data_IF_039786086343
#
_entry.id   IF_039786086343
#
_cell.length_a   1.000
_cell.length_b   1.000
_cell.length_c   1.000
_cell.angle_alpha   90.00
_cell.angle_beta   90.00
_cell.angle_gamma   90.00
#
_symmetry.space_group_name_H-M   'P 1'
#
loop_
_entity.id
_entity.type
_entity.pdbx_description
1 polymer ?
#
# COMPACT_ATOMS: atom_id res chain seq x y z
N UNK A 1 20.26 1.42 -14.63
CA UNK A 1 20.01 2.56 -13.97
C UNK A 1 21.00 3.15 -12.87
N UNK A 2 22.21 2.78 -12.34
CA UNK A 2 22.85 3.69 -12.14
C UNK A 2 23.71 4.17 -13.09
N UNK A 3 23.93 4.13 -14.45
CA UNK A 3 24.71 4.46 -15.78
C UNK A 3 23.63 5.32 -16.38
N UNK A 4 21.94 5.25 -15.69
CA UNK A 4 21.40 6.55 -16.06
C UNK A 4 21.35 7.81 -15.33
N UNK A 5 21.54 7.08 -13.76
CA UNK A 5 21.61 8.58 -12.77
C UNK A 5 22.37 9.31 -12.92
N UNK A 6 23.70 8.75 -13.27
CA UNK A 6 25.12 9.04 -13.76
C UNK A 6 24.79 10.07 -15.27
N UNK A 7 23.71 10.09 -16.18
CA UNK A 7 23.87 10.23 -17.61
C UNK A 7 24.90 9.63 -18.14
N UNK A 8 24.98 8.54 -17.99
CA UNK A 8 26.07 7.80 -19.12
C UNK A 8 25.14 6.67 -20.01
N UNK A 9 23.91 6.54 -19.64
CA UNK A 9 22.68 6.11 -20.87
C UNK A 9 21.54 6.75 -20.38
N UNK A 10 20.97 6.92 -21.86
CA UNK A 10 20.25 7.75 -22.38
C UNK A 10 18.65 7.41 -21.47
N UNK A 11 17.99 8.07 -20.41
CA UNK A 11 16.89 8.09 -19.98
C UNK A 11 15.76 7.60 -20.85
N UNK A 12 15.61 8.31 -22.00
CA UNK A 12 14.50 7.77 -23.20
C UNK A 12 14.32 6.79 -23.82
N UNK A 13 15.41 5.87 -23.73
CA UNK A 13 15.54 5.01 -24.29
C UNK A 13 14.22 4.14 -24.55
N UNK A 14 13.97 3.25 -25.13
CA UNK A 14 12.64 2.39 -25.01
C UNK A 14 13.16 1.15 -23.86
N UNK A 15 14.19 0.74 -24.53
CA UNK A 15 14.62 -0.42 -24.12
C UNK A 15 14.75 -0.18 -22.12
N UNK A 16 15.06 1.37 -21.98
CA UNK A 16 15.74 1.07 -20.57
C UNK A 16 14.24 1.10 -20.11
N UNK A 17 13.42 2.52 -20.54
CA UNK A 17 11.74 2.44 -19.71
C UNK A 17 11.16 0.97 -19.60
N UNK A 18 10.91 0.29 -20.29
CA UNK A 18 10.19 -1.30 -20.68
C UNK A 18 11.03 -1.77 -19.13
N UNK A 19 12.39 -1.47 -19.09
CA UNK A 19 13.26 -2.24 -17.79
C UNK A 19 13.11 -1.59 -16.70
N UNK A 20 12.93 -0.73 -16.60
CA UNK A 20 12.52 -0.09 -15.37
C UNK A 20 10.96 -0.14 -14.66
N UNK A 21 10.12 -0.13 -15.77
CA UNK A 21 8.34 0.09 -15.26
C UNK A 21 8.38 -1.67 -15.16
N UNK A 22 9.01 -2.87 -15.78
CA UNK A 22 9.34 -4.14 -15.06
C UNK A 22 9.32 -4.55 -14.06
N UNK A 23 10.54 -3.57 -13.75
CA UNK A 23 11.55 -4.05 -12.33
C UNK A 23 10.36 -4.29 -10.90
N UNK A 24 10.30 -5.21 -10.51
CA UNK A 24 9.62 -5.46 -9.60
C UNK A 24 10.38 -5.36 -8.03
N UNK A 25 11.60 -4.55 -7.88
CA UNK A 25 12.78 -4.00 -6.73
C UNK A 25 12.42 -5.22 -5.93
N UNK A 26 12.92 -6.41 -6.13
CA UNK A 26 13.17 -7.60 -5.24
C UNK A 26 14.10 -7.10 -4.13
N UNK A 27 15.21 -6.85 -4.59
CA UNK A 27 16.29 -6.40 -3.64
C UNK A 27 16.94 -7.52 -2.58
N UNK A 28 16.84 -8.51 -3.31
CA UNK A 28 17.21 -9.52 -2.78
C UNK A 28 18.93 -9.89 -2.62
N UNK A 29 19.55 -8.86 -3.24
CA UNK A 29 20.78 -8.76 -3.57
C UNK A 29 21.74 -7.78 -2.60
N UNK A 30 20.90 -7.28 -1.80
CA UNK A 30 21.36 -5.93 -0.92
C UNK A 30 21.81 -6.57 0.14
N UNK A 31 21.34 -7.64 1.21
CA UNK A 31 22.27 -8.53 2.31
C UNK A 31 22.99 -9.51 2.22
N UNK A 32 23.52 -9.39 0.83
CA UNK A 32 24.75 -10.37 0.08
C UNK A 32 25.31 -9.59 -0.21
N UNK A 33 25.40 -8.27 -0.49
CA UNK A 33 25.83 -7.50 -1.41
C UNK A 33 27.36 -7.38 -0.39
N UNK A 34 28.14 -7.79 -0.98
CA UNK A 34 29.90 -7.31 -0.31
C UNK A 34 30.32 -5.89 -0.57
N UNK A 35 29.83 -5.29 -1.50
CA UNK A 35 30.00 -3.66 -1.45
C UNK A 35 28.82 -2.96 -1.06
N UNK A 36 28.03 -3.10 -0.62
CA UNK A 36 26.75 -2.75 0.46
C UNK A 36 25.85 -1.99 -0.79
N UNK A 37 25.84 -2.58 -2.20
CA UNK A 37 24.80 -1.69 -2.97
C UNK A 37 23.37 -1.51 -2.33
N UNK A 38 22.84 -0.08 -2.01
CA UNK A 38 22.07 0.12 -1.95
C UNK A 38 21.04 -0.06 -3.14
N UNK A 39 20.32 -0.60 -3.72
CA UNK A 39 19.83 -0.79 -4.74
C UNK A 39 18.29 -0.42 -4.77
N UNK A 40 17.86 -0.57 -3.62
CA UNK A 40 16.20 0.10 -3.60
C UNK A 40 16.28 1.71 -3.77
N UNK A 41 17.65 2.38 -3.33
CA UNK A 41 18.02 4.10 -3.80
C UNK A 41 17.97 4.24 -5.10
N UNK A 42 19.32 3.05 -5.68
CA UNK A 42 19.27 3.35 -6.64
C UNK A 42 18.31 3.05 -7.90
N UNK A 43 17.11 2.18 -7.50
CA UNK A 43 15.80 2.17 -8.03
C UNK A 43 14.90 3.26 -7.82
N UNK A 44 14.87 3.85 -6.81
CA UNK A 44 14.01 4.98 -6.39
C UNK A 44 14.42 5.93 -7.62
N UNK A 45 16.07 6.39 -7.54
CA UNK A 45 16.69 7.30 -8.39
C UNK A 45 16.61 7.27 -9.98
N UNK A 46 16.61 6.08 -10.31
CA UNK A 46 16.26 5.62 -11.59
C UNK A 46 15.35 5.83 -12.31
N UNK A 47 14.32 5.65 -11.32
CA UNK A 47 12.56 5.80 -11.93
C UNK A 47 12.06 7.26 -11.80
N UNK A 48 12.89 8.00 -10.37
CA UNK A 48 12.66 9.60 -10.60
C UNK A 48 13.34 10.11 -12.10
N UNK A 49 14.42 9.55 -12.15
CA UNK A 49 14.95 10.08 -13.62
C UNK A 49 14.06 9.61 -14.92
N UNK A 50 13.57 8.38 -14.95
CA UNK A 50 12.97 7.55 -15.81
C UNK A 50 11.31 8.61 -16.33
N UNK A 51 11.12 9.20 -15.19
CA UNK A 51 9.68 9.75 -15.08
C UNK A 51 9.54 11.12 -15.19
N UNK A 52 10.94 11.92 -15.27
CA UNK A 52 11.57 12.87 -15.51
C UNK A 52 11.38 12.77 -17.20
N UNK A 53 12.03 12.35 -17.61
CA UNK A 53 12.85 12.04 -19.39
C UNK A 53 11.34 11.55 -19.92
N UNK A 54 10.55 11.02 -19.39
CA UNK A 54 9.60 9.99 -20.49
C UNK A 54 8.18 10.53 -19.22
N UNK A 55 7.58 11.75 -18.98
CA UNK A 55 6.57 11.87 -17.96
C UNK A 55 5.25 10.73 -18.59
N UNK A 56 4.82 10.12 -17.25
CA UNK A 56 3.64 9.35 -16.93
C UNK A 56 2.07 10.14 -17.72
N UNK A 57 1.46 8.74 -18.15
CA UNK A 57 0.18 9.38 -18.42
C UNK A 57 -0.92 10.18 -17.83
N UNK A 58 -1.68 11.19 -18.15
CA UNK A 58 -2.63 11.89 -17.64
C UNK A 58 -3.42 10.83 -16.41
N UNK A 59 -3.97 10.20 -16.60
CA UNK A 59 -4.59 9.27 -15.65
C UNK A 59 -3.69 8.58 -14.41
N UNK A 60 -2.11 8.76 -14.83
CA UNK A 60 -1.17 7.75 -13.49
C UNK A 60 -0.71 9.18 -13.16
N UNK A 61 -0.82 10.33 -13.75
CA UNK A 61 -0.51 11.60 -12.98
C UNK A 61 -1.20 12.05 -11.98
N UNK A 62 -2.97 12.04 -12.82
CA UNK A 62 -4.29 12.35 -12.03
C UNK A 62 -4.19 11.66 -10.19
N UNK A 63 -3.98 9.84 -10.80
CA UNK A 63 -4.12 9.31 -9.53
C UNK A 63 -2.77 9.38 -8.72
N UNK A 64 -2.05 9.67 -9.11
CA UNK A 64 -0.60 10.69 -7.92
C UNK A 64 -0.93 11.58 -7.11
N UNK A 65 -1.02 12.37 -7.76
CA UNK A 65 -1.68 13.91 -6.93
C UNK A 65 -3.18 13.82 -6.55
N UNK A 66 -3.86 13.04 -6.92
CA UNK A 66 -5.10 12.57 -5.57
C UNK A 66 -4.38 11.91 -4.49
N UNK A 67 -3.88 10.80 -4.81
CA UNK A 67 -2.79 10.14 -3.81
C UNK A 67 -2.08 10.85 -2.81
N UNK A 68 -1.02 12.04 -3.45
CA UNK A 68 -0.54 13.15 -2.56
C UNK A 68 -1.61 14.05 -1.39
N UNK A 69 -2.23 14.34 -1.98
CA UNK A 69 -3.38 15.38 -1.58
C UNK A 69 -3.90 14.44 -0.11
N UNK A 70 -4.09 14.32 1.11
CA UNK A 70 -4.29 14.01 2.28
C UNK A 70 -6.32 13.73 2.33
N UNK A 71 -6.80 15.02 1.76
CA UNK A 71 -8.35 15.28 1.75
C UNK A 71 -9.09 14.39 0.85
N UNK A 72 -7.99 14.53 -0.69
CA UNK A 72 -8.69 13.34 -1.94
C UNK A 72 -8.58 11.95 -1.16
N UNK A 73 -7.70 11.73 -0.97
CA UNK A 73 -6.97 10.44 -0.90
C UNK A 73 -8.07 9.51 0.38
N UNK A 74 -8.62 10.85 1.62
CA UNK A 74 -9.47 10.12 2.90
C UNK A 74 -10.55 10.08 1.83
N UNK A 75 -11.36 10.79 1.17
CA UNK A 75 -12.26 10.71 0.38
C UNK A 75 -12.20 9.66 -0.68
N UNK A 76 -11.34 9.14 -1.48
CA UNK A 76 -11.37 8.06 -2.06
C UNK A 76 -11.38 6.77 -1.43
N UNK A 77 -10.65 6.47 -0.41
CA UNK A 77 -10.55 5.15 0.60
C UNK A 77 -11.63 5.16 1.14
N UNK A 78 -12.35 6.23 1.43
CA UNK A 78 -13.51 5.89 2.25
C UNK A 78 -14.62 5.53 1.36
N UNK A 79 -14.55 6.26 0.29
CA UNK A 79 -15.86 5.66 -1.35
C UNK A 79 -15.43 4.42 -1.80
N UNK A 80 -14.17 4.06 -1.55
CA UNK A 80 -14.05 2.59 -2.03
C UNK A 80 -14.26 1.49 -1.02
N UNK A 81 -14.45 2.42 0.53
CA UNK A 81 -14.57 0.99 1.38
C UNK A 81 -16.02 1.08 1.54
N UNK A 82 -16.94 2.09 0.93
CA UNK A 82 -18.04 1.65 1.43
C UNK A 82 -18.88 1.24 -0.11
N UNK A 83 -18.16 1.47 -1.08
CA UNK A 83 -18.75 0.58 -2.82
C UNK A 83 -18.32 -0.92 -2.27
N UNK A 84 -17.12 -1.09 -2.01
CA UNK A 84 -17.05 -2.49 -1.33
C UNK A 84 -17.65 -3.41 -0.38
N UNK A 85 -17.61 -2.75 0.04
CA UNK A 85 -18.91 -3.37 1.27
C UNK A 85 -20.22 -3.69 1.25
N UNK A 86 -21.01 -2.59 0.80
CA UNK A 86 -22.38 -2.26 -0.18
C UNK A 86 -22.71 -3.42 -0.60
N UNK A 87 -21.75 -3.82 -1.76
CA UNK A 87 -21.53 -4.68 -2.86
C UNK A 87 -21.53 -4.03 -4.15
N UNK A 88 -22.23 -2.84 -3.97
CA UNK A 88 -22.60 -1.82 -5.13
C UNK A 88 -21.13 -2.21 -6.54
N UNK A 89 -19.63 -2.34 -5.73
CA UNK A 89 -19.00 -2.55 -7.08
C UNK A 89 -19.03 -3.49 -7.95
N UNK A 90 -19.34 -4.73 -7.98
CA UNK A 90 -19.88 -6.22 -8.27
C UNK A 90 -20.83 -5.87 -9.42
N UNK A 91 -21.85 -5.37 -8.83
CA UNK A 91 -23.33 -4.78 -10.11
C UNK A 91 -22.76 -3.87 -10.84
N UNK A 92 -21.87 -3.33 -10.59
CA UNK A 92 -21.52 -2.09 -11.28
C UNK A 92 -20.21 -2.95 -12.42
N UNK A 93 -19.86 -4.00 -11.66
CA UNK A 93 -18.82 -5.08 -12.89
C UNK A 93 -20.01 -5.19 -14.23
N UNK A 94 -20.98 -5.80 -13.66
CA UNK A 94 -21.62 -6.77 -14.44
C UNK A 94 -22.47 -6.00 -15.43
N UNK A 95 -23.08 -4.63 -14.87
CA UNK A 95 -23.70 -3.58 -15.84
C UNK A 95 -22.98 -3.37 -16.98
N UNK A 96 -21.13 -2.63 -16.49
CA UNK A 96 -20.42 -1.83 -16.91
C UNK A 96 -19.40 -3.23 -18.31
N UNK A 97 -19.91 -4.51 -18.09
CA UNK A 97 -19.44 -5.50 -18.99
C UNK A 97 -19.99 -5.71 -20.35
N UNK A 98 -21.65 -4.62 -20.65
CA UNK A 98 -21.72 -4.54 -21.15
C UNK A 98 -21.38 -3.31 -22.30
N UNK A 99 -20.43 -2.79 -21.75
CA UNK A 99 -19.63 -1.45 -22.65
C UNK A 99 -18.46 -1.64 -23.26
N UNK A 100 -18.24 -1.51 -24.30
CA UNK A 100 -16.62 -1.84 -24.96
C UNK A 100 -15.63 -1.41 -24.49
N UNK A 101 -15.81 0.13 -24.20
CA UNK A 101 -14.86 1.18 -23.86
C UNK A 101 -14.20 0.96 -22.42
N UNK A 102 -15.22 0.37 -21.97
CA UNK A 102 -14.94 0.51 -20.32
C UNK A 102 -14.42 -0.39 -19.26
N UNK A 103 -13.45 -1.10 -20.30
CA UNK A 103 -12.28 -2.31 -19.77
C UNK A 103 -11.49 -1.77 -18.45
N UNK A 104 -10.96 -1.03 -18.21
CA UNK A 104 -9.89 0.06 -17.43
C UNK A 104 -10.58 -0.07 -16.03
N UNK A 105 -12.15 0.85 -16.29
CA UNK A 105 -12.69 0.90 -14.85
C UNK A 105 -13.15 -0.28 -14.71
N UNK A 106 -13.65 -1.41 -15.51
CA UNK A 106 -14.05 -2.84 -15.23
C UNK A 106 -13.21 -3.44 -14.18
N UNK A 107 -12.03 -3.40 -14.89
CA UNK A 107 -10.76 -4.23 -13.68
C UNK A 107 -10.90 -3.35 -12.72
N UNK A 108 -10.59 -2.13 -12.17
CA UNK A 108 -10.70 -1.46 -11.27
C UNK A 108 -11.72 -2.00 -9.95
N UNK A 109 -13.28 -1.70 -10.58
CA UNK A 109 -14.32 -2.37 -9.61
C UNK A 109 -14.08 -3.57 -9.30
N UNK A 110 -13.64 -4.54 -10.44
CA UNK A 110 -13.55 -6.26 -10.29
C UNK A 110 -12.21 -6.17 -9.29
N UNK A 111 -11.48 -5.91 -9.17
CA UNK A 111 -10.23 -5.68 -7.98
C UNK A 111 -10.71 -5.28 -6.60
N UNK A 112 -11.60 -4.11 -6.86
CA UNK A 112 -12.09 -3.77 -5.35
C UNK A 112 -13.63 -4.58 -4.90
N UNK A 113 -14.18 -5.15 -5.87
CA UNK A 113 -15.20 -6.48 -5.18
C UNK A 113 -14.45 -7.63 -5.17
N UNK A 114 -13.27 -8.35 -5.87
CA UNK A 114 -12.65 -9.24 -4.98
C UNK A 114 -12.10 -9.37 -3.78
N UNK A 115 -11.94 -7.99 -3.54
CA UNK A 115 -11.32 -7.54 -2.34
C UNK A 115 -12.57 -7.29 -0.57
N UNK A 116 -13.52 -7.49 -1.34
CA UNK A 116 -14.54 -7.75 -0.16
C UNK A 116 -14.18 -8.82 1.24
N UNK A 117 -14.71 -7.94 2.06
CA UNK A 117 -15.24 -9.28 3.39
C UNK A 117 -15.76 -10.52 3.01
N UNK A 118 -14.84 -11.39 3.07
CA UNK A 118 -15.61 -12.79 3.32
C UNK A 118 -16.30 -12.80 4.28
N UNK A 119 -17.85 -11.91 4.52
CA UNK A 119 -18.26 -12.51 5.45
C UNK A 119 -18.98 -13.98 5.12
N UNK A 120 -18.47 -14.97 5.95
CA UNK A 120 -18.83 -16.28 6.65
C UNK A 120 -20.23 -16.34 7.35
N UNK A 121 -20.92 -16.08 6.33
CA UNK A 121 -22.31 -16.59 7.04
C UNK A 121 -22.85 -17.60 7.88
N UNK A 122 -22.60 -17.49 9.11
CA UNK A 122 -22.50 -18.45 10.09
C UNK A 122 -22.05 -17.86 11.25
N UNK A 123 -21.20 -17.09 11.20
CA UNK A 123 -20.80 -15.79 12.49
C UNK A 123 -21.14 -14.83 12.64
N UNK A 124 -22.11 -14.20 13.34
CA UNK A 124 -23.37 -12.92 13.30
C UNK A 124 -22.37 -11.62 12.40
N UNK A 125 -22.81 -10.79 12.21
CA UNK A 125 -22.57 -9.60 11.38
C UNK A 125 -21.45 -9.08 12.51
N UNK A 126 -20.95 -9.27 13.10
CA UNK A 126 -20.01 -8.51 14.13
C UNK A 126 -19.17 -7.30 12.90
N UNK A 127 -19.97 -5.94 12.35
CA UNK A 127 -19.34 -4.87 11.81
C UNK A 127 -17.96 -5.30 12.07
N UNK A 128 -16.57 -5.01 11.40
CA UNK A 128 -15.77 -4.37 11.49
C UNK A 128 -15.22 -2.89 12.03
N UNK A 129 -16.43 -2.21 12.38
CA UNK A 129 -16.50 -0.70 13.09
C UNK A 129 -16.76 -1.24 14.66
N UNK A 130 -15.75 -0.84 15.11
CA UNK A 130 -15.32 -0.29 16.22
C UNK A 130 -16.37 -0.41 17.36
N UNK A 131 -16.42 -1.89 17.82
CA UNK A 131 -16.76 -2.30 19.19
C UNK A 131 -15.30 -1.61 19.32
N UNK A 132 -15.11 -1.30 20.98
CA UNK A 132 -14.27 -0.77 21.82
C UNK A 132 -14.48 -1.91 22.56
N UNK A 133 -14.07 -3.15 22.33
CA UNK A 133 -13.94 -4.46 23.25
C UNK A 133 -13.27 -4.28 24.40
N UNK A 134 -14.14 -3.52 25.16
CA UNK A 134 -13.74 -3.77 26.85
C UNK A 134 -13.98 -5.23 26.91
N UNK A 135 -13.10 -6.17 26.31
CA UNK A 135 -12.48 -7.19 26.64
C UNK A 135 -11.13 -6.68 27.21
N UNK A 136 -11.81 -7.02 28.70
CA UNK A 136 -11.06 -7.02 29.81
C UNK A 136 -9.67 -8.01 29.72
N UNK A 137 -8.85 -7.65 28.97
CA UNK A 137 -7.85 -8.48 28.60
C UNK A 137 -7.34 -9.11 30.18
N UNK A 138 -8.12 -10.01 30.19
CA UNK A 138 -8.36 -10.33 31.42
C UNK A 138 -6.36 -10.78 31.81
N UNK A 139 -5.95 -10.40 32.68
CA UNK A 139 -5.04 -9.95 33.45
C UNK A 139 -4.28 -11.53 33.88
N UNK A 140 -3.97 -12.10 33.05
CA UNK A 140 -3.35 -13.81 33.15
C UNK A 140 -2.18 -14.00 31.85
N UNK A 141 -1.31 -12.53 32.27
CA UNK A 141 0.49 -12.99 32.38
C UNK A 141 0.72 -12.18 33.19
N UNK A 142 1.32 -13.26 33.83
CA UNK A 142 2.61 -12.83 34.95
C UNK A 142 3.35 -11.63 34.74
N UNK A 143 3.88 -10.62 35.19
CA UNK A 143 4.67 -9.43 35.03
C UNK A 143 5.73 -9.86 33.92
N UNK A 144 5.86 -9.54 32.59
CA UNK A 144 6.98 -10.02 31.97
C UNK A 144 7.67 -8.59 31.50
N UNK A 145 9.07 -9.16 32.30
CA UNK A 145 9.66 -7.87 32.26
C UNK A 145 9.71 -7.07 30.58
N UNK A 146 9.30 -5.85 30.89
CA UNK A 146 8.86 -5.70 29.32
C UNK A 146 10.37 -5.57 28.51
N UNK A 147 10.04 -5.78 27.39
CA UNK A 147 11.50 -5.54 26.87
C UNK A 147 11.24 -3.90 26.15
N UNK A 148 10.91 -3.68 26.18
CA UNK A 148 9.95 -2.39 25.75
C UNK A 148 9.11 -1.67 24.99
N UNK A 149 8.84 -0.88 24.77
CA UNK A 149 7.49 -0.39 23.95
C UNK A 149 7.81 -0.10 22.29
N UNK A 150 6.55 -0.38 21.62
CA UNK A 150 6.96 -0.44 19.90
C UNK A 150 5.84 0.05 19.38
N UNK A 151 5.60 1.15 18.78
CA UNK A 151 4.65 1.49 17.68
C UNK A 151 4.36 1.32 16.48
N UNK A 152 2.96 0.57 16.65
CA UNK A 152 2.82 -0.08 15.09
C UNK A 152 2.15 1.44 14.56
N UNK A 153 2.44 1.19 12.81
CA UNK A 153 2.07 1.82 11.89
C UNK A 153 1.42 0.84 10.96
N UNK A 154 -0.06 1.11 10.48
CA UNK A 154 -1.27 0.43 10.71
C UNK A 154 -1.31 0.08 8.88
N UNK A 155 -0.53 1.32 8.75
CA UNK A 155 -0.66 2.07 7.12
C UNK A 155 -1.87 2.32 6.48
N UNK A 156 -1.58 2.70 5.11
CA UNK A 156 -3.50 2.94 4.15
C UNK A 156 -3.71 1.19 3.33
N UNK A 157 -2.78 0.55 2.92
CA UNK A 157 -3.17 -0.18 2.29
C UNK A 157 -3.29 -1.45 3.36
N UNK A 158 -1.90 -1.54 4.33
CA UNK A 158 -2.52 -2.94 5.21
C UNK A 158 -3.50 -2.81 6.13
N UNK A 159 -3.92 -1.80 7.00
CA UNK A 159 -5.05 -1.50 7.35
C UNK A 159 -6.44 -2.00 6.36
N UNK A 160 -6.30 -1.13 5.31
CA UNK A 160 -7.53 -1.66 4.17
C UNK A 160 -7.78 -3.38 3.34
N UNK A 161 -6.96 -3.69 3.61
CA UNK A 161 -6.76 -4.95 2.53
C UNK A 161 -6.38 -5.86 3.48
N UNK A 162 -5.28 -5.90 4.54
CA UNK A 162 -4.62 -7.12 5.30
C UNK A 162 -4.37 -6.66 6.98
N UNK A 163 -5.02 -6.00 7.54
CA UNK A 163 -6.03 -5.78 8.56
C UNK A 163 -5.40 -7.32 9.91
N UNK A 164 -5.83 -8.31 9.28
CA UNK A 164 -5.26 -9.56 9.95
C UNK A 164 -3.70 -9.22 10.32
N UNK A 165 -3.21 -9.35 9.04
CA UNK A 165 -1.06 -8.92 9.51
C UNK A 165 -1.12 -8.22 10.35
N UNK A 166 -1.49 -6.76 10.08
CA UNK A 166 -1.66 -5.81 11.47
C UNK A 166 -1.90 -6.41 13.00
N UNK A 167 -2.51 -7.15 13.09
CA UNK A 167 -3.31 -7.81 14.41
C UNK A 167 -2.73 -9.07 14.36
N UNK A 168 -1.96 -9.83 13.79
CA UNK A 168 -1.20 -10.92 14.04
C UNK A 168 0.42 -10.00 14.42
N UNK A 169 0.55 -8.92 13.76
CA UNK A 169 2.03 -8.74 14.42
C UNK A 169 1.80 -7.80 15.57
N UNK A 170 0.74 -7.25 15.91
CA UNK A 170 0.31 -6.97 17.34
C UNK A 170 0.31 -8.02 18.51
N UNK A 171 0.19 -9.00 18.05
CA UNK A 171 -0.29 -10.49 18.57
C UNK A 171 1.01 -10.86 19.13
N UNK A 172 1.74 -11.30 17.98
CA UNK A 172 3.11 -11.55 17.92
C UNK A 172 4.45 -10.81 19.33
N UNK A 173 4.52 -9.31 18.69
CA UNK A 173 4.77 -8.69 19.64
C UNK A 173 4.56 -8.37 20.82
N UNK A 174 3.33 -8.61 21.52
CA UNK A 174 2.83 -8.95 22.46
C UNK A 174 3.86 -10.26 23.45
N UNK A 175 2.97 -11.02 23.02
CA UNK A 175 3.44 -12.71 22.91
C UNK A 175 4.97 -12.32 23.44
N UNK A 176 5.85 -11.38 23.05
CA UNK A 176 7.30 -11.56 23.28
C UNK A 176 7.97 -10.46 23.94
N UNK A 177 6.69 -9.80 24.65
CA UNK A 177 7.18 -8.67 26.03
C UNK A 177 6.82 -7.37 25.59
N UNK A 178 6.49 -7.15 24.19
CA UNK A 178 6.67 -5.79 24.15
C UNK A 178 5.44 -5.10 24.29
N UNK A 179 5.18 -3.78 24.83
CA UNK A 179 4.39 -3.15 25.38
C UNK A 179 3.74 -2.89 23.45
N UNK A 180 2.58 -2.99 23.00
CA UNK A 180 2.42 -2.42 21.50
C UNK A 180 1.40 -1.57 21.57
N UNK A 181 1.53 -0.55 21.26
CA UNK A 181 0.80 1.13 20.78
C UNK A 181 0.75 1.04 19.32
N UNK A 182 -0.81 1.56 19.12
CA UNK A 182 -1.28 1.68 17.75
C UNK A 182 -0.91 3.38 17.67
N UNK A 183 0.00 3.68 16.46
CA UNK A 183 -0.21 5.27 16.37
C UNK A 183 -1.11 5.63 15.42
N UNK A 184 -2.12 6.50 16.34
CA UNK A 184 -3.51 7.35 15.47
C UNK A 184 -3.16 8.48 14.88
N UNK A 185 -2.06 8.77 14.72
CA UNK A 185 -1.58 9.87 13.56
C UNK A 185 -0.73 10.03 12.51
N UNK A 186 -1.27 8.63 11.43
CA UNK A 186 -0.24 8.41 10.21
C UNK A 186 -0.33 9.18 9.40
N UNK A 187 0.52 9.49 8.56
CA UNK A 187 0.09 10.19 7.58
C UNK A 187 0.98 8.81 6.36
N UNK A 188 0.68 9.34 5.23
CA UNK A 188 0.92 8.58 4.00
C UNK A 188 2.66 8.59 3.79
N UNK A 189 3.18 7.03 4.18
CA UNK A 189 4.50 6.63 3.87
C UNK A 189 5.09 7.10 2.78
N UNK A 190 4.34 7.85 1.14
CA UNK A 190 4.81 8.36 -0.22
C UNK A 190 4.98 6.67 -0.76
N UNK A 191 5.55 5.89 -0.29
CA UNK A 191 5.56 4.59 -1.02
C UNK A 191 5.19 4.62 -2.45
N UNK A 192 3.96 4.87 -2.53
CA UNK A 192 3.29 5.15 -4.08
C UNK A 192 3.95 6.28 -5.21
N UNK A 193 4.24 7.38 -4.64
CA UNK A 193 4.59 8.42 -5.01
C UNK A 193 6.43 7.48 -5.46
N UNK A 194 7.10 7.12 -4.46
CA UNK A 194 8.42 7.11 -4.28
C UNK A 194 8.26 5.60 -5.69
N UNK A 195 7.67 5.00 -5.85
CA UNK A 195 7.74 3.65 -6.75
C UNK A 195 7.23 4.18 -8.15
N UNK A 196 6.28 5.65 -8.23
CA UNK A 196 5.98 6.46 -9.23
C UNK A 196 6.86 7.06 -9.86
N UNK A 197 8.40 7.34 -9.17
CA UNK A 197 9.43 8.35 -9.59
C UNK A 197 9.22 9.79 -9.15
N UNK A 198 8.18 9.69 -8.33
CA UNK A 198 7.91 11.50 -7.80
C UNK A 198 8.62 11.14 -6.49
N UNK A 199 9.60 11.38 -6.21
CA UNK A 199 10.05 11.22 -5.13
C UNK A 199 10.43 12.46 -4.05
N UNK A 200 10.09 13.94 -4.57
CA UNK A 200 9.64 15.05 -4.25
C UNK A 200 7.98 14.80 -3.29
N UNK A 201 7.25 14.63 -4.15
CA UNK A 201 5.91 14.62 -3.57
C UNK A 201 5.82 13.19 -2.54
N UNK A 202 6.80 12.07 -2.77
CA UNK A 202 7.27 11.07 -1.50
C UNK A 202 7.52 11.15 -0.08
N UNK A 203 7.97 12.62 0.38
CA UNK A 203 8.84 12.96 1.65
C UNK A 203 8.16 14.36 1.74
#
# INVERSE_FOLDING_TARGET
MQAVVEGRLDPESDAFQVHIDRCLGCRACEPVCPSGVEYGTLLELARETASTARAPDGLTRGLLTVMASRMLREILFLGGRTLRVTGLASVMVDVLGRIRFAGRLRFALAMLSATRPSVRLGQGVMADGMESQDTEIKDAHAPRVGVGSVGILRGCVQEGLYGRVNDATARTLDVNGYEVRTVTRQDCCGALHAHGGALTAAR
#
